data_IF_866296601261
#
_entry.id   IF_866296601261
#
_cell.length_a   1.000
_cell.length_b   1.000
_cell.length_c   1.000
_cell.angle_alpha   90.00
_cell.angle_beta   90.00
_cell.angle_gamma   90.00
#
_symmetry.space_group_name_H-M   'P 1'
#
loop_
_entity.id
_entity.type
_entity.pdbx_description
1 polymer ?
#
# COMPACT_ATOMS: atom_id res chain seq x y z
N UNK A 1 -11.67 6.24 -6.45
CA UNK A 1 -10.85 5.40 -5.64
C UNK A 1 -9.93 4.38 -6.67
N UNK A 2 -8.63 4.26 -6.34
CA UNK A 2 -7.78 3.44 -7.18
C UNK A 2 -7.94 2.01 -6.56
N UNK A 3 -7.54 1.28 -7.77
CA UNK A 3 -7.67 -0.39 -7.09
C UNK A 3 -6.16 -0.77 -6.72
N UNK A 4 -5.99 -1.54 -6.25
CA UNK A 4 -5.16 -2.28 -5.67
C UNK A 4 -4.17 -2.97 -7.10
N UNK A 5 -4.60 -2.94 -8.32
CA UNK A 5 -4.35 -2.99 -9.55
C UNK A 5 -3.31 -2.25 -10.11
N UNK A 6 -4.62 -0.64 -9.62
CA UNK A 6 -3.07 0.29 -9.92
C UNK A 6 -2.25 0.71 -9.09
N UNK A 7 -2.63 0.79 -8.33
CA UNK A 7 -1.55 1.02 -6.91
C UNK A 7 -0.30 0.01 -7.35
N UNK A 8 -0.26 -1.48 -7.55
CA UNK A 8 0.69 -2.44 -8.01
C UNK A 8 1.47 -2.06 -9.41
N UNK A 9 0.55 -1.11 -10.43
CA UNK A 9 1.15 -0.87 -10.93
C UNK A 9 2.19 0.37 -11.44
N UNK A 10 1.34 1.36 -10.45
CA UNK A 10 2.63 2.67 -10.03
C UNK A 10 3.63 2.08 -9.26
N UNK A 11 3.37 1.20 -8.51
CA UNK A 11 4.60 0.95 -7.53
C UNK A 11 5.88 0.00 -8.44
N UNK A 12 5.07 -1.01 -9.50
CA UNK A 12 6.25 -1.27 -10.39
C UNK A 12 7.04 -0.79 -10.94
N UNK A 13 6.54 0.38 -11.68
CA UNK A 13 6.72 1.63 -12.68
C UNK A 13 7.89 2.50 -11.64
N UNK A 14 7.45 2.61 -10.41
CA UNK A 14 8.50 3.41 -8.98
C UNK A 14 9.72 2.64 -8.84
N UNK A 15 9.41 1.67 -8.79
CA UNK A 15 10.91 0.42 -8.84
C UNK A 15 11.97 0.34 -10.18
N UNK A 16 10.87 0.01 -11.12
CA UNK A 16 11.49 0.20 -12.64
C UNK A 16 12.36 1.78 -12.49
N UNK A 17 12.09 3.00 -12.64
CA UNK A 17 12.44 4.05 -12.36
C UNK A 17 13.77 4.33 -11.32
N UNK A 18 14.23 3.35 -10.75
CA UNK A 18 15.31 3.08 -9.77
C UNK A 18 15.44 4.09 -8.51
N UNK A 19 14.01 4.87 -8.28
CA UNK A 19 13.52 5.42 -6.69
C UNK A 19 13.98 4.76 -6.05
N UNK A 20 14.73 5.27 -4.88
CA UNK A 20 15.91 4.96 -4.13
C UNK A 20 14.53 4.20 -2.66
N UNK A 21 13.22 4.44 -2.97
CA UNK A 21 12.63 3.64 -1.97
C UNK A 21 12.77 1.81 -1.55
N UNK A 22 13.58 2.21 -0.66
CA UNK A 22 14.16 0.57 -0.05
C UNK A 22 13.12 -0.21 0.43
N UNK A 23 11.62 0.34 0.49
CA UNK A 23 10.22 -0.58 0.70
C UNK A 23 9.69 -0.46 0.05
N UNK A 24 9.71 -0.16 -1.45
CA UNK A 24 8.96 -0.20 -2.61
C UNK A 24 8.30 -2.26 -2.63
N UNK A 25 9.08 -3.09 -2.93
CA UNK A 25 9.30 -4.36 -2.80
C UNK A 25 8.62 -4.79 -1.86
N UNK A 26 8.68 -4.46 -0.82
CA UNK A 26 7.44 -5.15 0.42
C UNK A 26 6.27 -4.25 0.52
N UNK A 27 6.20 -3.39 -0.03
CA UNK A 27 4.44 -2.25 -0.31
C UNK A 27 3.67 -3.25 -1.29
N UNK A 28 4.86 -4.02 -2.43
CA UNK A 28 4.04 -4.59 -3.06
C UNK A 28 3.95 -5.62 -2.55
N UNK A 29 4.51 -6.46 -1.82
CA UNK A 29 4.17 -7.84 -1.88
C UNK A 29 2.79 -7.64 -0.07
N UNK A 30 2.41 -6.65 0.23
CA UNK A 30 1.49 -6.24 0.84
C UNK A 30 0.31 -5.51 0.41
N UNK A 31 0.43 -5.04 -0.76
CA UNK A 31 -0.91 -4.83 -1.87
C UNK A 31 -0.78 -6.28 -2.74
N UNK A 32 -0.43 -7.05 -2.59
CA UNK A 32 -0.42 -8.25 -3.25
C UNK A 32 -1.05 -9.19 -2.31
N UNK A 33 -0.92 -9.03 -0.77
CA UNK A 33 -1.70 -9.81 0.27
C UNK A 33 -3.23 -9.09 0.40
N UNK A 34 -3.18 -7.88 0.46
CA UNK A 34 -4.57 -7.25 0.46
C UNK A 34 -5.59 -7.80 -0.70
N UNK A 35 -4.79 -7.89 -1.97
CA UNK A 35 -5.57 -8.37 -3.36
C UNK A 35 -6.20 -9.90 -3.22
N UNK A 36 -5.38 -10.76 -2.25
CA UNK A 36 -5.39 -12.10 -2.47
C UNK A 36 -7.03 -12.62 -0.99
N UNK A 37 -6.90 -11.67 -0.58
CA UNK A 37 -7.57 -11.02 0.66
C UNK A 37 -9.14 -10.90 0.76
N UNK A 38 -9.96 -11.09 -0.38
CA UNK A 38 -11.21 -10.52 -0.93
C UNK A 38 -12.01 -10.88 0.55
N UNK A 39 -12.08 -11.60 0.95
CA UNK A 39 -13.25 -12.18 2.40
C UNK A 39 -12.74 -12.39 3.85
N UNK A 40 -11.44 -11.58 4.08
CA UNK A 40 -10.56 -11.93 5.39
C UNK A 40 -12.00 -11.08 6.33
N UNK A 41 -11.34 -11.67 8.02
CA UNK A 41 -11.54 -11.25 8.92
C UNK A 41 -10.86 -10.01 9.46
N UNK A 42 -12.08 -8.97 9.38
CA UNK A 42 -12.10 -7.12 9.41
C UNK A 42 -10.69 -7.16 10.67
N UNK A 43 -10.08 -7.82 11.15
CA UNK A 43 -8.54 -7.81 12.23
C UNK A 43 -7.65 -8.11 10.88
N UNK A 44 -7.63 -8.94 10.06
CA UNK A 44 -6.60 -8.95 8.96
C UNK A 44 -6.77 -8.07 8.09
N UNK A 45 -7.64 -7.11 7.45
CA UNK A 45 -7.17 -6.46 7.26
C UNK A 45 -7.08 -5.34 7.64
N UNK A 46 -7.36 -5.05 8.87
CA UNK A 46 -6.50 -3.44 9.95
C UNK A 46 -5.35 -3.91 10.22
N UNK A 47 -4.55 -5.25 10.21
CA UNK A 47 -3.30 -5.04 10.09
C UNK A 47 -2.60 -4.99 8.88
N UNK A 48 -3.50 -5.67 7.53
CA UNK A 48 -2.91 -5.16 6.69
C UNK A 48 -2.60 -3.96 5.99
N UNK A 49 -3.22 -3.11 6.33
CA UNK A 49 -3.48 -1.30 6.76
C UNK A 49 -2.57 -1.11 7.12
N UNK A 50 -2.37 -1.29 8.84
CA UNK A 50 -1.64 -0.45 9.67
C UNK A 50 0.44 -1.50 8.67
N UNK A 51 0.17 -2.09 8.04
CA UNK A 51 1.63 -2.78 7.56
C UNK A 51 1.92 -1.82 6.50
N UNK A 52 0.90 -1.07 5.48
CA UNK A 52 1.19 -0.78 4.41
C UNK A 52 1.40 0.52 4.65
N UNK A 53 0.57 1.34 5.46
CA UNK A 53 0.70 2.81 6.15
C UNK A 53 2.32 3.03 6.76
N UNK A 54 2.52 2.17 7.57
CA UNK A 54 4.04 1.90 8.05
C UNK A 54 5.09 1.68 6.79
N UNK A 55 4.65 1.49 6.57
CA UNK A 55 5.91 0.80 5.49
C UNK A 55 5.84 2.11 4.13
N UNK A 56 5.08 2.91 4.14
CA UNK A 56 4.86 4.40 3.71
C UNK A 56 5.59 5.26 4.23
N UNK A 57 5.16 5.36 5.55
CA UNK A 57 6.02 6.64 6.46
C UNK A 57 6.72 6.43 6.91
N UNK A 58 7.31 5.15 6.91
CA UNK A 58 9.26 5.16 7.40
C UNK A 58 10.00 5.55 5.83
N UNK A 59 9.83 5.96 5.23
CA UNK A 59 10.76 7.15 3.61
C UNK A 59 9.52 8.19 4.16
N UNK A 60 10.09 9.26 4.88
CA UNK A 60 9.02 10.69 4.20
C UNK A 60 8.87 11.15 3.04
N UNK A 61 10.26 11.24 2.22
CA UNK A 61 10.66 11.71 1.24
C UNK A 61 9.25 11.03 0.16
N UNK A 62 9.04 9.27 0.78
CA UNK A 62 8.04 8.17 -0.18
C UNK A 62 6.76 8.71 0.11
N UNK A 63 6.60 9.13 1.74
CA UNK A 63 5.11 9.47 1.99
C UNK A 63 4.54 11.11 1.93
N UNK A 64 5.62 11.74 1.45
CA UNK A 64 5.13 12.75 0.77
C UNK A 64 5.23 12.69 -0.82
N UNK A 65 5.17 11.92 -1.54
CA UNK A 65 5.33 11.51 -3.23
C UNK A 65 3.39 11.61 -2.99
N UNK A 66 3.53 11.63 -4.57
CA UNK A 66 1.72 11.06 -5.29
C UNK A 66 1.36 9.47 -4.69
N UNK A 67 2.41 8.77 -5.25
CA UNK A 67 2.19 7.79 -4.87
C UNK A 67 2.12 7.04 -3.19
N UNK A 68 2.85 7.96 -2.53
CA UNK A 68 2.65 7.62 -1.13
C UNK A 68 1.61 7.67 -0.80
N UNK A 69 0.70 9.14 -0.73
CA UNK A 69 -0.25 9.48 -0.69
C UNK A 69 -1.78 8.85 -0.99
N UNK A 70 -1.60 8.44 -2.02
CA UNK A 70 -2.25 7.33 -2.77
C UNK A 70 -2.53 6.00 -2.15
N UNK A 71 -1.09 5.48 -1.31
CA UNK A 71 -0.73 4.28 -0.64
C UNK A 71 -1.63 4.20 0.66
N UNK A 72 -1.08 5.71 1.29
CA UNK A 72 -2.15 5.77 2.76
C UNK A 72 -3.36 6.20 2.43
N UNK A 73 -4.53 7.00 1.66
CA UNK A 73 -5.77 7.27 1.57
C UNK A 73 -6.38 5.62 1.34
N UNK A 74 -5.33 4.94 0.52
CA UNK A 74 -6.14 3.18 0.43
C UNK A 74 -5.97 2.72 1.60
N UNK A 75 -4.86 2.66 2.62
CA UNK A 75 -4.84 1.76 3.50
C UNK A 75 -5.69 2.11 4.67
N UNK A 76 -6.39 3.56 4.87
CA UNK A 76 -7.23 4.04 5.15
C UNK A 76 -8.42 3.12 5.23
N UNK A 77 -9.07 3.72 3.61
CA UNK A 77 -9.82 2.81 3.16
C UNK A 77 -10.30 1.77 3.37
N UNK A 78 -9.16 1.15 2.93
CA UNK A 78 -9.53 -0.74 3.07
C UNK A 78 -9.80 -0.63 5.07
N UNK A 79 -8.75 -0.46 5.63
CA UNK A 79 -9.48 -0.57 7.19
C UNK A 79 -11.06 0.34 7.63
N UNK A 80 -11.25 0.84 6.55
CA UNK A 80 -13.15 1.19 7.33
C UNK A 80 -14.13 0.34 6.29
N UNK A 81 -13.34 -0.26 5.22
CA UNK A 81 -14.00 -1.04 5.04
C UNK A 81 -14.18 -2.57 5.59
N UNK A 82 -13.73 -2.49 6.49
CA UNK A 82 -13.60 -3.97 7.38
C UNK A 82 -14.72 -3.80 8.98
N UNK A 83 -15.71 -2.70 8.57
CA UNK A 83 -16.33 -2.25 9.74
C UNK A 83 -17.43 -2.06 9.15
#
# INVERSE_FOLDING_TARGET
MMTIDELLSHVRVAMQGKQPHRFLPEVERTLLQMKTQKDEDPLIREDLSRILGRLVLDDITFAESEIGDQLLAFADEYAEDAG
#
